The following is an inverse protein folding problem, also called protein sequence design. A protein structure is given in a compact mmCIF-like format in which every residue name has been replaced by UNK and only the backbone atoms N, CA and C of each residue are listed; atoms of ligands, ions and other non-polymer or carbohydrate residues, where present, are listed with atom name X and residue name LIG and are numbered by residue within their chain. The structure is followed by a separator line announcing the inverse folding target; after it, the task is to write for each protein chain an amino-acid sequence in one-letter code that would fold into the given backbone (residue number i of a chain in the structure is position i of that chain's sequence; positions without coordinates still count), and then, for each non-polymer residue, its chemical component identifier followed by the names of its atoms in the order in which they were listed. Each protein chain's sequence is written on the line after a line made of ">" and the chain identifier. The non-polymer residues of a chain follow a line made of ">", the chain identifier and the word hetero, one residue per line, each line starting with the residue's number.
data_IF_182443620890
#
_entry.id   IF_182443620890
#
_cell.length_a   1.000
_cell.length_b   1.000
_cell.length_c   1.000
_cell.angle_alpha   90.00
_cell.angle_beta   90.00
_cell.angle_gamma   90.00
#
_symmetry.space_group_name_H-M   'P 1'
#
loop_
_entity.id
_entity.type
_entity.pdbx_description
1 polymer ?
#
# COMPACT_ATOMS: atom_id res chain seq x y z
N UNK A 1 3.83 -16.04 -12.91
CA UNK A 1 3.80 -16.83 -11.99
C UNK A 1 3.81 -16.35 -10.50
N UNK A 2 3.09 -16.39 -9.42
CA UNK A 2 3.15 -16.11 -8.57
C UNK A 2 3.83 -16.95 -7.38
N UNK A 3 4.38 -15.56 -7.04
CA UNK A 3 5.52 -15.81 -5.81
C UNK A 3 4.64 -15.98 -4.27
N UNK A 4 5.24 -17.36 -3.33
CA UNK A 4 4.91 -17.44 -2.14
C UNK A 4 5.69 -16.48 -1.26
N UNK A 5 5.29 -15.74 -0.22
CA UNK A 5 5.76 -14.83 0.59
C UNK A 5 6.24 -13.56 0.09
N UNK A 6 5.44 -12.90 -1.28
CA UNK A 6 5.76 -11.74 -1.99
C UNK A 6 4.80 -10.64 -1.29
N UNK A 7 5.82 -9.48 -1.52
CA UNK A 7 4.67 -8.23 -1.61
C UNK A 7 4.53 -7.70 -2.74
N UNK A 8 3.48 -7.65 -3.78
CA UNK A 8 3.10 -6.66 -4.70
C UNK A 8 2.78 -5.47 -4.42
N UNK A 9 3.79 -4.49 -5.50
CA UNK A 9 3.50 -2.90 -4.56
C UNK A 9 2.43 -2.45 -6.04
N UNK A 10 1.49 -2.27 -5.80
CA UNK A 10 0.61 -1.93 -6.94
C UNK A 10 0.21 0.24 -7.10
N UNK A 11 0.47 0.59 -8.22
CA UNK A 11 -0.23 2.23 -7.74
C UNK A 11 -1.64 2.37 -8.19
N UNK A 12 -2.27 2.20 -7.33
CA UNK A 12 -3.75 2.36 -7.55
C UNK A 12 -4.29 3.79 -8.77
N UNK A 13 -3.16 4.84 -8.70
CA UNK A 13 -3.87 6.02 -9.60
C UNK A 13 -3.35 7.51 -8.60
N UNK A 14 -3.66 8.57 -8.99
CA UNK A 14 -3.81 10.01 -8.53
C UNK A 14 -4.99 10.46 -8.84
N UNK A 15 -5.17 11.90 -7.67
CA UNK A 15 -6.50 12.58 -7.55
C UNK A 15 -6.16 13.80 -7.36
N UNK A 16 -6.19 14.53 -8.14
CA UNK A 16 -6.27 16.06 -7.67
C UNK A 16 -6.87 16.40 -6.78
N UNK A 17 -6.66 17.28 -5.93
CA UNK A 17 -7.04 18.02 -4.15
C UNK A 17 -7.38 19.06 -4.52
N UNK A 18 -7.33 19.93 -5.35
CA UNK A 18 -7.54 21.49 -5.79
C UNK A 18 -7.82 21.76 -7.10
N UNK A 19 -8.62 22.71 -7.27
CA UNK A 19 -8.89 23.20 -8.56
C UNK A 19 -7.48 24.07 -9.33
N UNK A 20 -7.03 23.93 -10.94
CA UNK A 20 -5.95 24.27 -11.14
C UNK A 20 -5.79 26.25 -10.80
N UNK A 21 -5.77 27.20 -10.27
CA UNK A 21 -5.67 28.32 -10.11
C UNK A 21 -4.43 28.88 -10.80
N UNK A 22 -4.64 29.41 -12.11
CA UNK A 22 -3.58 29.59 -13.61
C UNK A 22 -2.49 28.63 -13.79
N UNK A 23 -2.63 26.89 -13.52
CA UNK A 23 -2.71 25.91 -14.23
C UNK A 23 -0.87 25.54 -13.61
N UNK A 24 -0.46 26.50 -12.47
CA UNK A 24 0.64 26.53 -11.65
C UNK A 24 0.98 25.77 -10.75
N UNK A 25 0.36 25.00 -10.38
CA UNK A 25 0.48 24.03 -8.91
C UNK A 25 -0.22 23.02 -8.64
N UNK A 26 -1.11 22.26 -9.12
CA UNK A 26 -1.59 21.09 -8.59
C UNK A 26 -1.25 19.86 -7.75
N UNK A 27 -1.99 19.88 -6.45
CA UNK A 27 -1.76 19.18 -5.64
C UNK A 27 -2.59 18.00 -6.12
N UNK A 28 -1.50 16.85 -5.83
CA UNK A 28 -2.14 15.51 -6.13
C UNK A 28 -1.65 14.23 -4.95
N UNK A 29 -3.60 13.98 -4.87
CA UNK A 29 -2.74 12.29 -3.76
C UNK A 29 -2.74 11.30 -4.72
N UNK A 30 -1.55 10.79 -4.53
CA UNK A 30 -0.69 9.12 -5.02
C UNK A 30 -2.07 8.59 -3.50
N UNK A 31 -2.03 7.30 -4.50
CA UNK A 31 -2.29 5.67 -4.25
C UNK A 31 -1.61 4.44 -4.27
N UNK A 32 -1.63 3.50 -3.37
CA UNK A 32 -0.89 2.92 -3.71
C UNK A 32 -0.91 1.68 -2.57
N UNK A 33 -1.17 0.92 -3.32
CA UNK A 33 -1.56 -0.77 -2.43
C UNK A 33 -0.52 -1.58 -2.50
N UNK A 34 -0.28 -2.54 -1.32
CA UNK A 34 0.82 -3.23 -1.08
C UNK A 34 -0.02 -4.78 -0.56
N UNK A 35 0.31 -5.66 -1.52
CA UNK A 35 -0.27 -6.62 -1.49
C UNK A 35 0.55 -8.36 -0.64
N UNK A 36 0.69 -8.43 0.13
CA UNK A 36 1.22 -9.37 0.76
C UNK A 36 0.86 -11.09 0.27
N UNK A 37 1.01 -12.08 -0.35
CA UNK A 37 0.94 -13.26 -1.13
C UNK A 37 1.17 -13.69 -0.50
N UNK A 38 0.55 -15.12 0.48
CA UNK A 38 0.69 -16.65 0.75
C UNK A 38 -0.18 -17.25 0.50
N UNK A 39 0.99 -18.37 0.25
CA UNK A 39 0.28 -19.39 -0.25
C UNK A 39 -0.74 -20.50 0.77
N UNK A 40 -1.74 -20.69 0.68
CA UNK A 40 -3.18 -21.00 1.28
C UNK A 40 -3.60 -22.38 0.84
N UNK A 41 -2.78 -23.50 1.83
CA UNK A 41 -3.49 -24.84 1.49
C UNK A 41 -4.71 -25.15 2.83
N UNK A 42 -5.50 -25.07 1.98
CA UNK A 42 -6.78 -25.97 2.50
C UNK A 42 -7.25 -25.15 3.87
N UNK A 43 -8.38 -25.08 4.26
CA UNK A 43 -9.39 -24.16 5.24
C UNK A 43 -9.35 -24.98 6.63
N UNK A 44 -8.27 -25.27 7.04
CA UNK A 44 -8.27 -25.38 8.27
C UNK A 44 -8.55 -24.15 9.38
N UNK A 45 -9.76 -23.73 10.05
CA UNK A 45 -10.28 -23.17 10.97
C UNK A 45 -9.25 -22.27 11.11
N UNK A 46 -8.05 -21.34 10.87
CA UNK A 46 -7.86 -20.55 12.12
C UNK A 46 -6.74 -19.68 10.71
N UNK A 47 -7.52 -18.31 9.73
CA UNK A 47 -7.41 -17.80 9.17
C UNK A 47 -5.44 -16.81 9.78
N UNK A 48 -5.41 -16.95 11.41
CA UNK A 48 -4.63 -16.60 11.46
C UNK A 48 -3.15 -17.24 12.33
N UNK A 49 -3.37 -18.07 11.97
CA UNK A 49 -2.24 -19.59 12.02
C UNK A 49 -1.42 -19.51 11.10
N UNK A 50 -1.59 -18.98 10.23
CA UNK A 50 -0.70 -18.99 8.85
C UNK A 50 0.73 -17.95 9.47
N UNK A 51 1.89 -18.61 9.99
CA UNK A 51 2.98 -17.99 10.92
C UNK A 51 3.45 -16.78 10.28
N UNK A 52 3.34 -15.50 10.65
CA UNK A 52 4.23 -14.38 10.13
C UNK A 52 3.21 -13.64 9.55
N UNK A 53 1.87 -13.75 9.01
CA UNK A 53 1.23 -12.75 8.00
C UNK A 53 1.01 -11.56 9.00
N UNK A 54 0.73 -11.71 10.20
CA UNK A 54 0.44 -10.68 10.82
C UNK A 54 1.60 -9.27 11.21
N UNK A 55 2.45 -10.23 11.67
CA UNK A 55 3.77 -9.58 11.72
C UNK A 55 4.36 -8.67 10.40
N UNK A 56 4.76 -9.22 9.22
CA UNK A 56 4.61 -8.76 8.04
C UNK A 56 3.51 -7.77 7.59
N UNK A 57 2.69 -7.99 8.16
CA UNK A 57 1.25 -6.82 7.68
C UNK A 57 1.92 -5.63 8.25
N UNK A 58 2.43 -5.87 10.07
CA UNK A 58 2.41 -5.29 10.84
C UNK A 58 4.16 -4.20 10.45
N UNK A 59 4.68 -4.81 9.73
CA UNK A 59 5.98 -4.15 9.54
C UNK A 59 6.22 -3.62 8.27
N UNK A 60 5.33 -4.07 7.42
CA UNK A 60 4.90 -2.96 6.60
C UNK A 60 4.15 -1.83 6.45
N UNK A 61 3.17 -1.83 7.82
CA UNK A 61 2.37 -0.64 8.20
C UNK A 61 3.54 0.43 8.59
N UNK A 62 4.38 -0.19 9.87
CA UNK A 62 5.43 0.50 10.54
C UNK A 62 6.61 1.10 9.32
N UNK A 63 6.31 0.34 8.35
CA UNK A 63 7.92 0.99 7.51
C UNK A 63 7.04 1.85 6.62
N UNK A 64 5.72 2.22 6.77
CA UNK A 64 5.33 2.68 5.56
C UNK A 64 4.41 4.10 6.53
N UNK A 65 3.94 3.86 7.07
CA UNK A 65 3.13 5.06 8.24
C UNK A 65 4.12 6.15 8.22
N UNK A 66 3.68 7.71 7.84
CA UNK A 66 4.56 8.42 8.12
C UNK A 66 5.80 8.38 7.58
N UNK A 67 6.18 7.47 6.22
CA UNK A 67 7.56 7.79 5.75
C UNK A 67 7.37 9.10 4.33
N UNK A 68 8.44 9.42 4.72
CA UNK A 68 8.23 10.39 3.49
C UNK A 68 9.72 10.19 2.79
N UNK A 69 9.46 9.81 0.91
CA UNK A 69 10.74 9.77 0.24
C UNK A 69 11.59 11.47 0.25
N UNK A 70 12.35 10.73 0.47
CA UNK A 70 13.47 12.24 0.35
C UNK A 70 14.29 12.05 -1.09
N UNK A 71 14.64 12.82 -1.35
CA UNK A 71 15.96 12.82 -2.32
C UNK A 71 16.83 14.35 -2.58
N UNK A 72 17.98 13.73 -2.10
CA UNK A 72 19.19 15.36 -2.38
C UNK A 72 18.29 16.20 -1.70
N UNK A 73 18.11 16.54 -0.16
CA UNK A 73 17.37 17.33 0.52
C UNK A 73 16.30 17.87 0.43
N UNK A 74 14.96 17.17 -0.90
CA UNK A 74 13.93 17.98 -0.83
C UNK A 74 12.98 16.93 -0.62
N UNK A 75 11.98 16.96 0.06
CA UNK A 75 10.88 16.27 0.21
C UNK A 75 10.00 15.98 -1.06
N UNK A 76 9.88 14.50 -1.83
CA UNK A 76 8.97 14.31 -3.03
C UNK A 76 7.71 14.36 -2.98
N UNK A 77 7.30 14.17 -1.20
CA UNK A 77 5.80 14.77 -1.02
C UNK A 77 5.66 15.73 -0.44
N UNK A 78 4.60 16.23 -0.42
CA UNK A 78 3.89 17.46 0.36
C UNK A 78 3.68 16.99 2.25
N UNK A 79 2.63 15.43 2.31
CA UNK A 79 2.66 15.03 3.20
C UNK A 79 2.97 13.40 3.33
N UNK A 80 3.42 13.04 4.50
CA UNK A 80 4.05 11.53 4.96
C UNK A 80 2.98 10.39 4.29
N UNK A 81 3.33 9.49 3.85
CA UNK A 81 2.47 8.57 3.71
C UNK A 81 1.14 8.11 4.85
N UNK A 82 0.05 8.08 4.60
CA UNK A 82 -1.01 7.71 5.73
C UNK A 82 -1.81 6.36 4.95
N UNK A 83 -1.74 5.53 6.22
CA UNK A 83 -2.60 4.67 5.99
C UNK A 83 -4.06 4.95 5.27
N UNK A 84 -4.96 4.47 4.23
CA UNK A 84 -6.14 4.35 4.23
C UNK A 84 -6.65 2.76 3.90
N UNK A 85 -8.04 2.85 3.43
CA UNK A 85 -8.64 2.03 3.10
C UNK A 85 -8.14 1.02 1.88
N UNK A 86 -7.89 -0.21 2.89
CA UNK A 86 -7.57 -1.19 1.79
C UNK A 86 -9.10 -1.69 1.18
N UNK A 87 -8.30 -2.84 -0.20
CA UNK A 87 -9.32 -3.30 -0.47
C UNK A 87 -9.99 -4.87 0.17
N UNK A 88 -10.54 -5.61 0.06
CA UNK A 88 -10.72 -6.90 0.88
C UNK A 88 -9.67 -7.89 0.90
N UNK A 89 -9.24 -8.89 1.55
CA UNK A 89 -8.80 -9.74 1.57
C UNK A 89 -8.95 -10.79 0.36
N UNK A 90 -8.32 -11.19 -0.61
CA UNK A 90 -8.68 -11.97 -1.71
C UNK A 90 -8.19 -13.52 -1.75
N UNK A 91 -9.34 -14.40 -1.77
CA UNK A 91 -8.59 -15.68 -2.18
C UNK A 91 -8.29 -16.08 -3.44
N UNK A 92 -7.50 -16.98 -4.14
CA UNK A 92 -7.43 -17.47 -5.76
C UNK A 92 -5.97 -18.24 -5.97
N UNK A 93 -6.32 -19.36 -6.62
CA UNK A 93 -5.94 -20.33 -6.90
C UNK A 93 -4.85 -21.23 -5.68
N UNK A 94 -5.22 -20.95 -4.69
CA UNK A 94 -4.35 -21.45 -3.48
C UNK A 94 -3.89 -20.48 -2.96
N UNK A 95 -4.14 -19.27 -3.20
CA UNK A 95 -3.20 -18.09 -2.19
C UNK A 95 -4.52 -17.26 -1.51
N UNK A 96 -3.88 -16.27 -0.37
CA UNK A 96 -4.54 -15.46 0.17
C UNK A 96 -4.04 -14.58 0.06
N UNK A 97 -4.29 -13.55 -0.27
CA UNK A 97 -4.38 -11.76 -0.61
C UNK A 97 -4.57 -10.46 0.33
N UNK A 98 -3.50 -10.21 1.03
CA UNK A 98 -3.63 -9.21 1.94
C UNK A 98 -3.28 -7.85 1.63
N UNK A 99 -4.10 -7.19 0.91
CA UNK A 99 -3.73 -5.23 1.13
C UNK A 99 -3.85 -4.93 1.54
N UNK A 100 -2.81 -3.60 2.07
CA UNK A 100 -2.49 -2.67 2.87
C UNK A 100 -2.22 -1.23 1.95
N UNK A 101 -3.03 -0.24 1.63
CA UNK A 101 -3.39 0.68 1.26
C UNK A 101 -2.87 2.09 1.70
N UNK A 102 -1.75 2.70 0.78
CA UNK A 102 -1.33 4.16 1.47
C UNK A 102 -1.76 5.10 0.82
N UNK A 103 -1.61 6.48 1.22
CA UNK A 103 -2.05 7.66 0.10
C UNK A 103 -0.84 8.82 0.62
N UNK A 104 -0.09 9.69 -0.14
CA UNK A 104 0.34 10.24 0.32
C UNK A 104 0.08 11.96 -0.92
N UNK A 105 0.59 12.92 -0.29
CA UNK A 105 0.50 14.21 -1.40
C UNK A 105 2.00 14.42 -1.94
N UNK A 106 1.25 14.83 -3.69
CA UNK A 106 2.61 15.38 -3.81
C UNK A 106 2.44 16.70 -4.78
N UNK A 107 3.05 18.04 -5.38
CA UNK A 107 2.83 19.05 -5.56
C UNK A 107 3.39 19.02 -6.72
N UNK A 108 3.25 19.51 -7.95
CA UNK A 108 2.85 19.28 -9.19
C UNK A 108 3.02 20.36 -10.18
#
# INVERSE_FOLDING_TARGET
>A
RRLDNAVYVLFDGFRPLGDADNGRQQTEELSFSFILVKRHYVPSHSLYEQTGVGEMLTAIKKAFRGWEPKADDWHLTTTPFKQASALPIKYLDGFAYFPCRFTTTVAT
#
